data_IF_522383520129
#
_entry.id   IF_522383520129
#
_cell.length_a   1.000
_cell.length_b   1.000
_cell.length_c   1.000
_cell.angle_alpha   90.00
_cell.angle_beta   90.00
_cell.angle_gamma   90.00
#
_symmetry.space_group_name_H-M   'P 1'
#
loop_
_entity.id
_entity.type
_entity.pdbx_description
1 polymer ?
#
# COMPACT_ATOMS: atom_id res chain seq x y z
N UNK A 1 -3.96 -13.03 7.25
CA UNK A 1 -2.99 -12.38 6.25
C UNK A 1 -1.54 -13.41 6.12
N UNK A 2 -1.50 -14.35 7.02
CA UNK A 2 0.01 -15.17 7.30
C UNK A 2 -0.35 -16.70 6.83
N UNK A 3 -1.84 -16.92 7.09
CA UNK A 3 -2.21 -18.39 7.22
C UNK A 3 -2.57 -18.64 5.96
N UNK A 4 -2.26 -19.43 4.85
CA UNK A 4 -2.87 -19.88 3.67
C UNK A 4 -4.19 -19.96 3.15
N UNK A 5 -4.89 -19.36 3.85
CA UNK A 5 -6.36 -19.17 3.84
C UNK A 5 -6.70 -17.38 2.44
N UNK A 6 -7.64 -18.20 1.88
CA UNK A 6 -8.00 -17.12 1.15
C UNK A 6 -9.49 -15.96 1.85
N UNK A 7 -8.90 -15.42 2.46
CA UNK A 7 -9.86 -14.60 4.09
C UNK A 7 -11.19 -13.87 2.95
N UNK A 8 -10.60 -13.19 1.75
CA UNK A 8 -11.81 -12.03 0.80
C UNK A 8 -12.94 -12.99 0.51
N UNK A 9 -12.77 -14.20 -0.07
CA UNK A 9 -13.81 -15.21 -0.56
C UNK A 9 -14.56 -15.74 0.81
N UNK A 10 -13.89 -16.27 1.33
CA UNK A 10 -14.43 -16.76 2.83
C UNK A 10 -15.57 -15.41 3.54
N UNK A 11 -15.16 -14.50 3.23
CA UNK A 11 -15.54 -13.71 4.25
C UNK A 11 -16.63 -12.97 3.49
N UNK A 12 -16.90 -12.70 1.73
CA UNK A 12 -18.10 -13.50 1.14
C UNK A 12 -18.90 -14.51 1.61
N UNK A 13 -18.50 -15.71 1.44
CA UNK A 13 -19.13 -16.83 1.93
C UNK A 13 -20.33 -16.79 3.23
N UNK A 14 -19.17 -15.94 4.04
CA UNK A 14 -19.88 -15.72 5.28
C UNK A 14 -21.10 -14.80 5.67
N UNK A 15 -20.85 -14.00 4.29
CA UNK A 15 -21.99 -13.03 4.12
C UNK A 15 -21.81 -11.61 4.83
N UNK A 16 -20.95 -11.53 4.88
CA UNK A 16 -19.91 -10.02 5.54
C UNK A 16 -19.80 -8.53 4.71
N UNK A 17 -19.70 -9.84 3.12
CA UNK A 17 -19.77 -8.46 1.76
C UNK A 17 -19.29 -9.22 0.69
N UNK A 18 -19.05 -8.32 -0.24
CA UNK A 18 -18.83 -8.65 -1.37
C UNK A 18 -17.18 -8.55 -1.97
N UNK A 19 -16.71 -9.47 -2.99
CA UNK A 19 -15.34 -8.71 -3.36
C UNK A 19 -15.88 -7.91 -4.48
N UNK A 20 -15.26 -6.75 -4.30
CA UNK A 20 -15.50 -5.14 -5.31
C UNK A 20 -14.36 -5.92 -6.49
N UNK A 21 -14.73 -4.77 -7.51
CA UNK A 21 -14.52 -4.85 -8.99
C UNK A 21 -12.46 -4.69 -8.68
N UNK A 22 -12.10 -4.15 -7.21
CA UNK A 22 -10.67 -3.88 -7.04
C UNK A 22 -9.82 -4.87 -6.11
N UNK A 23 -10.87 -6.38 -5.92
CA UNK A 23 -10.71 -7.06 -5.06
C UNK A 23 -10.09 -7.02 -3.65
N UNK A 24 -10.71 -6.51 -3.32
CA UNK A 24 -10.71 -6.34 -1.66
C UNK A 24 -12.51 -6.67 -1.53
N UNK A 25 -12.58 -6.50 0.27
CA UNK A 25 -14.15 -6.97 0.46
C UNK A 25 -14.87 -5.57 0.62
N UNK A 26 -15.66 -5.96 0.29
CA UNK A 26 -16.72 -4.22 0.51
C UNK A 26 -17.84 -4.39 1.41
N UNK A 27 -18.29 -4.02 2.08
CA UNK A 27 -19.64 -4.05 2.73
C UNK A 27 -20.59 -2.77 3.03
N UNK A 28 -21.74 -3.33 2.81
CA UNK A 28 -23.13 -1.95 2.82
C UNK A 28 -23.01 -1.28 3.73
N UNK A 29 -22.68 -1.69 5.23
CA UNK A 29 -22.45 -1.33 6.23
C UNK A 29 -20.98 -1.11 6.95
N UNK A 30 -19.99 -1.21 6.46
CA UNK A 30 -18.48 -0.54 7.03
C UNK A 30 -17.57 -0.01 5.74
N UNK A 31 -18.70 -0.18 4.68
CA UNK A 31 -17.54 0.50 3.14
C UNK A 31 -16.45 -0.96 2.87
N UNK A 32 -15.40 -0.14 2.81
CA UNK A 32 -14.42 -0.92 2.43
C UNK A 32 -13.09 -1.02 3.36
N UNK A 33 -13.21 -0.13 4.42
CA UNK A 33 -12.11 0.60 5.17
C UNK A 33 -12.39 -0.61 6.55
N UNK A 34 -11.74 -1.42 6.88
CA UNK A 34 -11.98 -2.59 7.80
C UNK A 34 -10.88 -4.03 7.51
N UNK A 35 -10.64 -4.15 9.08
CA UNK A 35 -9.94 -5.58 8.96
C UNK A 35 -10.93 -6.77 8.78
N UNK A 36 -9.96 -7.71 7.71
CA UNK A 36 -10.45 -9.26 8.12
C UNK A 36 -10.10 -10.17 8.95
N UNK A 37 -10.70 -11.00 9.64
CA UNK A 37 -10.05 -12.12 10.50
C UNK A 37 -10.50 -13.46 10.45
N UNK A 38 -10.39 -14.36 10.63
CA UNK A 38 -11.15 -15.78 10.29
C UNK A 38 -10.38 -16.63 11.54
N UNK A 39 -11.25 -17.36 12.18
CA UNK A 39 -11.32 -17.91 13.49
C UNK A 39 -11.62 -19.45 12.71
N UNK A 40 -10.47 -20.53 12.70
CA UNK A 40 -11.24 -22.08 12.52
C UNK A 40 -11.59 -22.73 13.70
N UNK A 41 -12.81 -23.82 13.39
CA UNK A 41 -13.27 -24.50 14.85
C UNK A 41 -13.86 -25.53 14.11
N UNK A 42 -14.11 -26.79 14.96
CA UNK A 42 -14.86 -27.98 14.71
C UNK A 42 -15.91 -27.58 15.28
N UNK A 43 -16.43 -27.02 16.15
CA UNK A 43 -17.84 -26.67 16.34
C UNK A 43 -18.87 -26.70 14.93
N UNK A 44 -20.00 -27.35 14.67
CA UNK A 44 -21.03 -27.22 13.96
C UNK A 44 -21.79 -25.88 14.13
N UNK A 45 -21.73 -24.85 13.15
CA UNK A 45 -22.08 -23.85 13.02
C UNK A 45 -22.96 -23.69 11.86
N UNK A 46 -24.53 -23.22 11.74
CA UNK A 46 -25.37 -23.01 10.68
C UNK A 46 -24.76 -21.77 9.96
N UNK A 47 -24.44 -21.77 8.57
CA UNK A 47 -23.89 -21.76 7.88
C UNK A 47 -24.67 -20.21 7.30
N UNK A 48 -24.24 -18.91 6.52
CA UNK A 48 -24.86 -17.95 6.38
C UNK A 48 -24.72 -17.77 5.00
N UNK A 49 -25.97 -17.24 4.77
CA UNK A 49 -26.00 -16.57 2.99
C UNK A 49 -25.16 -15.77 2.72
N UNK A 50 -24.28 -16.18 1.90
CA UNK A 50 -23.00 -15.52 0.89
C UNK A 50 -23.97 -14.38 0.21
N UNK A 51 -22.95 -13.06 0.51
CA UNK A 51 -23.63 -11.77 -0.19
C UNK A 51 -23.65 -11.71 -1.87
N UNK A 52 -23.85 -11.12 -1.99
CA UNK A 52 -23.91 -10.76 -3.34
C UNK A 52 -22.71 -9.97 -4.28
N UNK A 53 -22.89 -9.57 -5.28
CA UNK A 53 -21.96 -8.03 -5.88
C UNK A 53 -22.71 -7.11 -6.01
N UNK A 54 -22.37 -5.93 -5.44
CA UNK A 54 -22.96 -4.69 -5.72
C UNK A 54 -22.43 -3.70 -6.61
N UNK A 55 -21.49 -3.85 -7.24
CA UNK A 55 -20.94 -2.66 -7.96
C UNK A 55 -21.56 -2.60 -9.38
N UNK A 56 -21.87 -3.38 -9.87
CA UNK A 56 -23.22 -3.07 -11.19
C UNK A 56 -22.15 -2.67 -12.32
N UNK A 57 -22.46 -1.90 -12.81
CA UNK A 57 -21.87 -1.05 -13.95
C UNK A 57 -20.93 -0.31 -13.12
N UNK A 58 -20.24 0.27 -11.91
CA UNK A 58 -19.20 0.93 -11.76
C UNK A 58 -17.76 0.81 -11.83
N UNK A 59 -17.01 1.52 -12.38
CA UNK A 59 -15.19 1.44 -12.60
C UNK A 59 -14.69 2.09 -11.88
N UNK A 60 -14.97 2.63 -11.10
CA UNK A 60 -14.24 3.75 -10.28
C UNK A 60 -12.61 3.52 -9.57
N UNK A 61 -12.93 2.60 -9.17
CA UNK A 61 -11.42 1.98 -8.67
C UNK A 61 -10.67 1.58 -9.81
N UNK A 62 -11.51 1.41 -11.01
CA UNK A 62 -10.25 0.71 -12.17
C UNK A 62 -9.61 2.29 -12.79
N UNK A 63 -10.70 3.19 -12.64
CA UNK A 63 -10.08 4.40 -13.66
C UNK A 63 -8.84 4.83 -12.59
N UNK A 64 -9.39 4.98 -11.11
CA UNK A 64 -8.04 5.45 -10.11
C UNK A 64 -7.17 5.14 -10.19
N UNK A 65 -6.30 3.83 -10.54
CA UNK A 65 -5.61 2.93 -10.10
C UNK A 65 -4.70 3.50 -11.01
N UNK A 66 -3.42 4.35 -10.88
CA UNK A 66 -2.36 5.00 -10.89
C UNK A 66 -1.72 4.28 -11.97
N UNK A 67 -1.35 3.14 -11.82
CA UNK A 67 -0.86 2.04 -12.79
C UNK A 67 -1.16 1.13 -13.38
N UNK A 68 -2.55 1.13 -13.93
CA UNK A 68 -3.67 0.30 -14.76
C UNK A 68 -3.38 -1.03 -14.14
N UNK A 69 -3.49 -1.44 -12.40
CA UNK A 69 -3.07 -2.46 -11.77
C UNK A 69 -4.00 -3.94 -12.25
N UNK A 70 -5.50 -3.34 -12.72
CA UNK A 70 -6.14 -4.20 -12.97
C UNK A 70 -6.74 -4.08 -14.87
N UNK A 71 -6.24 -5.18 -14.97
CA UNK A 71 -6.64 -5.78 -16.36
C UNK A 71 -7.58 -6.08 -17.17
N UNK A 72 -8.85 -6.34 -16.12
CA UNK A 72 -9.80 -6.47 -15.94
C UNK A 72 -11.27 -6.14 -15.04
N UNK A 73 -12.16 -6.09 -14.14
CA UNK A 73 -12.68 -6.22 -13.09
C UNK A 73 -12.43 -7.83 -12.76
N UNK A 74 -12.30 -7.28 -11.62
CA UNK A 74 -12.05 -8.55 -10.35
C UNK A 74 -10.71 -9.20 -10.44
N UNK A 75 -9.80 -9.10 -11.47
CA UNK A 75 -8.58 -9.15 -11.87
C UNK A 75 -6.85 -8.01 -11.16
N UNK A 76 -6.48 -8.33 -10.45
CA UNK A 76 -5.21 -7.56 -10.59
C UNK A 76 -3.91 -8.34 -10.57
N UNK A 77 -3.32 -7.70 -10.88
CA UNK A 77 -1.80 -7.52 -11.67
C UNK A 77 -0.75 -7.16 -10.27
N UNK A 78 -0.45 -7.94 -9.64
CA UNK A 78 0.35 -7.24 -8.54
C UNK A 78 1.83 -6.61 -9.00
N UNK A 79 2.24 -7.32 -10.20
CA UNK A 79 3.27 -6.64 -10.69
C UNK A 79 3.32 -4.83 -11.36
N UNK A 80 2.19 -4.39 -10.84
CA UNK A 80 1.47 -3.04 -11.20
C UNK A 80 1.35 -2.51 -10.24
N UNK A 81 0.39 -3.43 -8.79
CA UNK A 81 0.11 -2.77 -7.75
C UNK A 81 1.13 -2.03 -7.01
N UNK A 82 0.66 -0.92 -6.77
CA UNK A 82 1.37 -0.12 -6.36
C UNK A 82 1.95 -0.27 -4.27
N UNK A 83 0.44 -1.11 -4.10
CA UNK A 83 0.41 -1.96 -2.90
C UNK A 83 1.24 -2.77 -2.52
N UNK A 84 1.38 -3.34 -3.57
CA UNK A 84 1.98 -4.71 -3.80
C UNK A 84 4.27 -4.71 -4.16
N UNK A 85 3.96 -3.28 -4.80
CA UNK A 85 5.19 -3.10 -5.26
C UNK A 85 6.11 -2.16 -4.35
N UNK A 86 5.53 -2.04 -3.56
CA UNK A 86 5.78 -1.15 -1.94
C UNK A 86 6.22 -1.67 -0.83
N UNK A 87 5.54 -2.98 -0.73
CA UNK A 87 5.43 -3.47 0.64
C UNK A 87 5.72 -5.14 0.62
N UNK A 88 5.54 -6.06 -0.90
CA UNK A 88 6.21 -7.16 -1.13
C UNK A 88 7.33 -7.24 -2.25
N UNK A 89 7.63 -6.66 -2.95
CA UNK A 89 8.21 -6.68 -3.70
C UNK A 89 9.57 -6.16 -3.45
N UNK A 90 10.60 -7.30 -3.19
CA UNK A 90 11.83 -6.68 -2.72
C UNK A 90 13.01 -6.02 -3.96
N UNK A 91 12.98 -6.20 -5.21
CA UNK A 91 13.66 -5.88 -6.03
C UNK A 91 13.98 -4.41 -6.62
N UNK A 92 14.34 -3.65 -7.56
CA UNK A 92 14.05 -2.69 -8.09
C UNK A 92 12.44 -2.35 -8.86
N UNK A 93 11.70 -1.52 -8.86
CA UNK A 93 10.39 -0.99 -9.18
C UNK A 93 11.19 -0.75 -10.73
N UNK A 94 10.31 -1.34 -11.85
CA UNK A 94 10.31 -0.83 -13.53
C UNK A 94 10.68 0.39 -13.41
N UNK A 95 10.89 1.40 -14.19
CA UNK A 95 11.63 2.38 -14.50
C UNK A 95 10.29 3.19 -14.93
N UNK A 96 9.19 2.55 -15.87
CA UNK A 96 7.96 3.00 -16.12
C UNK A 96 6.94 2.98 -15.08
N UNK A 97 6.91 2.49 -13.96
CA UNK A 97 6.32 2.94 -13.23
C UNK A 97 6.60 3.65 -11.89
N UNK A 98 8.01 3.72 -11.69
CA UNK A 98 8.21 4.74 -10.97
C UNK A 98 7.42 6.04 -10.77
N UNK A 99 7.62 6.89 -11.55
CA UNK A 99 6.65 8.20 -11.73
C UNK A 99 5.39 8.25 -11.02
N UNK A 100 4.93 6.79 -11.34
CA UNK A 100 3.36 6.69 -11.17
C UNK A 100 2.97 6.08 -10.00
N UNK A 101 4.51 5.82 -8.74
CA UNK A 101 4.35 5.48 -7.32
C UNK A 101 3.63 6.97 -6.64
N UNK A 102 3.90 7.97 -7.05
CA UNK A 102 3.89 9.22 -6.50
C UNK A 102 4.57 9.76 -5.18
N UNK A 103 4.00 10.03 -4.00
CA UNK A 103 4.48 9.75 -2.68
C UNK A 103 4.19 8.16 -1.79
N UNK A 104 3.71 7.56 -2.44
CA UNK A 104 3.22 6.21 -1.56
C UNK A 104 4.62 5.60 -1.15
N UNK A 105 4.72 5.85 0.03
CA UNK A 105 6.09 4.86 0.61
C UNK A 105 5.74 3.41 1.15
N UNK A 106 4.35 3.30 1.11
CA UNK A 106 3.74 2.12 1.59
C UNK A 106 2.71 1.87 2.09
N UNK A 107 1.77 0.83 0.80
CA UNK A 107 0.65 0.84 0.48
C UNK A 107 0.22 1.90 -0.42
N UNK A 108 -1.01 1.60 -0.92
CA UNK A 108 -1.80 2.07 -1.62
C UNK A 108 -3.11 2.46 -1.69
N UNK A 109 -4.00 3.36 -1.36
CA UNK A 109 -5.41 3.15 -1.20
C UNK A 109 -6.48 4.02 -2.26
N UNK A 110 -5.39 4.21 -3.18
CA UNK A 110 -6.52 4.95 -4.17
C UNK A 110 -7.63 4.22 -4.86
N UNK A 111 -7.97 2.61 -5.01
CA UNK A 111 -8.87 2.13 -5.74
C UNK A 111 -9.69 1.83 -4.43
N UNK A 112 -9.45 1.83 -3.24
CA UNK A 112 -9.94 2.02 -2.17
C UNK A 112 -10.74 3.49 -1.76
N UNK A 113 -10.21 4.34 -2.12
CA UNK A 113 -10.79 5.74 -1.52
C UNK A 113 -11.84 6.32 -2.11
N UNK A 114 -12.00 5.66 -3.36
CA UNK A 114 -12.51 6.26 -4.87
C UNK A 114 -13.96 5.85 -4.73
N UNK A 115 -13.84 4.16 -3.88
CA UNK A 115 -15.08 3.47 -3.70
C UNK A 115 -16.57 4.03 -3.48
N UNK A 116 -17.54 4.26 -4.18
CA UNK A 116 -18.79 4.66 -3.72
C UNK A 116 -19.22 4.13 -2.14
N UNK A 117 -18.90 3.23 -1.70
CA UNK A 117 -19.00 2.11 -0.89
C UNK A 117 -18.99 3.07 0.28
N UNK A 118 -18.00 3.67 0.65
CA UNK A 118 -17.18 4.53 1.58
C UNK A 118 -17.54 5.40 2.00
N UNK A 119 -18.83 5.75 1.35
CA UNK A 119 -19.77 6.85 2.49
C UNK A 119 -20.61 5.93 3.35
N UNK A 120 -20.47 4.91 3.73
CA UNK A 120 -20.52 3.74 4.29
C UNK A 120 -19.77 3.34 5.57
N UNK A 121 -18.47 3.71 4.93
CA UNK A 121 -17.08 3.63 6.31
C UNK A 121 -17.51 4.14 7.58
N UNK A 122 -16.79 3.33 8.28
CA UNK A 122 -17.19 3.87 9.82
C UNK A 122 -15.61 4.05 10.43
N UNK A 123 -15.50 5.42 11.59
CA UNK A 123 -14.28 5.73 11.92
C UNK A 123 -13.63 4.62 12.51
N UNK A 124 -12.81 3.65 13.15
CA UNK A 124 -12.49 3.22 13.79
C UNK A 124 -12.64 3.26 15.27
N UNK A 125 -12.85 2.66 16.43
CA UNK A 125 -13.03 3.28 17.99
C UNK A 125 -11.60 2.96 18.54
N UNK A 126 -11.34 2.03 18.08
CA UNK A 126 -10.10 1.57 18.73
C UNK A 126 -8.73 2.69 18.81
N UNK A 127 -8.21 2.73 20.53
CA UNK A 127 -7.18 4.04 19.52
C UNK A 127 -5.76 3.28 19.29
N UNK A 128 -5.73 2.02 18.99
CA UNK A 128 -4.73 1.51 18.63
C UNK A 128 -4.12 1.77 17.07
N UNK A 129 -5.53 1.94 16.73
CA UNK A 129 -5.61 2.35 15.19
C UNK A 129 -5.61 3.74 14.88
N UNK A 130 -5.41 4.47 15.43
CA UNK A 130 -5.34 5.52 15.33
C UNK A 130 -3.67 5.90 15.39
N UNK A 131 -3.52 7.08 14.11
CA UNK A 131 -2.17 7.15 13.36
C UNK A 131 -0.99 7.95 14.51
N UNK A 132 0.10 7.08 14.38
CA UNK A 132 0.78 8.07 15.63
C UNK A 132 1.28 9.38 14.91
N UNK A 133 1.29 10.32 15.68
CA UNK A 133 1.39 11.95 15.39
C UNK A 133 2.75 12.06 14.49
N UNK A 134 4.03 11.08 14.75
CA UNK A 134 5.09 11.18 14.02
C UNK A 134 5.14 10.63 13.21
N UNK A 135 3.91 10.11 12.48
CA UNK A 135 3.86 9.50 11.25
C UNK A 135 2.85 10.38 10.96
N UNK A 136 2.22 11.53 11.03
CA UNK A 136 1.35 12.58 9.97
C UNK A 136 2.29 13.29 9.27
N UNK A 137 2.76 12.55 7.54
CA UNK A 137 3.25 13.05 6.84
C UNK A 137 4.92 13.04 7.46
N UNK A 138 5.05 12.42 7.55
CA UNK A 138 6.93 12.63 7.62
C UNK A 138 7.50 13.29 6.65
N UNK A 139 8.42 14.14 7.36
CA UNK A 139 9.36 14.77 6.02
C UNK A 139 10.33 13.41 5.20
N UNK A 140 10.17 13.61 3.58
CA UNK A 140 11.43 12.66 3.32
C UNK A 140 12.56 12.55 3.46
N UNK A 141 13.34 13.88 3.56
CA UNK A 141 14.62 13.68 4.15
C UNK A 141 14.89 13.01 5.53
N UNK A 142 13.81 13.22 6.61
CA UNK A 142 14.16 12.30 7.57
C UNK A 142 13.94 10.87 7.43
N UNK A 143 13.30 10.33 6.73
CA UNK A 143 12.99 8.83 6.39
C UNK A 143 14.15 8.31 5.60
N UNK A 144 14.32 9.00 4.49
CA UNK A 144 15.62 8.62 3.68
C UNK A 144 16.56 8.19 4.73
N UNK A 145 17.04 9.17 5.90
CA UNK A 145 18.40 8.84 6.30
C UNK A 145 18.10 7.85 7.23
N UNK A 146 16.74 7.31 7.50
CA UNK A 146 16.84 6.33 8.34
C UNK A 146 18.28 4.81 8.11
N UNK A 147 18.39 5.02 9.24
CA UNK A 147 19.99 3.65 9.59
C UNK A 147 18.92 2.52 10.03
N UNK A 148 19.55 1.18 9.99
CA UNK A 148 18.64 -0.35 9.97
C UNK A 148 17.92 -0.18 11.49
N UNK A 149 18.83 0.02 12.51
CA UNK A 149 18.17 0.50 14.13
C UNK A 149 17.23 1.63 13.91
N UNK A 150 17.33 2.65 13.29
CA UNK A 150 16.82 3.67 13.33
C UNK A 150 15.51 3.38 13.06
N UNK A 151 15.35 2.65 12.32
CA UNK A 151 14.14 2.36 11.34
C UNK A 151 13.57 1.16 11.77
N UNK A 152 14.05 0.47 12.84
CA UNK A 152 13.29 -1.08 13.39
C UNK A 152 12.91 -0.29 14.70
N UNK A 153 13.26 0.65 15.29
CA UNK A 153 13.37 1.78 16.58
C UNK A 153 11.81 2.45 16.12
N UNK A 154 12.07 3.39 15.44
CA UNK A 154 10.81 3.82 14.95
C UNK A 154 9.22 3.01 14.52
N UNK A 155 9.43 1.96 14.13
CA UNK A 155 8.56 1.02 13.07
C UNK A 155 8.20 0.09 14.15
N UNK A 156 8.88 -0.22 15.74
CA UNK A 156 8.86 -1.27 16.19
C UNK A 156 7.03 -1.21 16.57
N UNK A 157 6.17 -2.38 16.23
CA UNK A 157 4.78 -2.66 16.84
C UNK A 157 4.31 -2.09 15.56
N UNK A 158 4.50 -1.42 14.26
CA UNK A 158 3.57 -1.29 12.86
C UNK A 158 4.16 -2.48 11.86
N UNK A 159 3.41 -2.84 11.20
CA UNK A 159 3.91 -3.62 9.95
C UNK A 159 4.55 -3.25 9.05
N UNK A 160 5.07 -1.73 9.01
CA UNK A 160 6.19 -0.90 8.28
C UNK A 160 7.36 -2.29 9.06
N UNK A 161 7.52 -2.20 9.98
CA UNK A 161 8.58 -3.33 10.00
C UNK A 161 8.60 -4.61 9.41
N UNK A 162 7.84 -4.98 8.47
CA UNK A 162 8.41 -6.34 8.25
C UNK A 162 9.11 -6.06 6.41
N UNK A 163 8.81 -4.74 5.85
CA UNK A 163 9.93 -4.85 5.28
C UNK A 163 11.20 -4.53 4.89
N UNK A 164 11.55 -3.57 6.46
CA UNK A 164 12.95 -3.57 6.78
C UNK A 164 13.30 -1.97 5.87
N UNK A 165 14.23 -1.93 6.05
CA UNK A 165 15.16 -0.37 6.14
C UNK A 165 15.20 -0.20 4.46
N UNK A 166 15.65 -1.44 3.77
CA UNK A 166 16.17 -1.06 2.33
C UNK A 166 14.66 -0.56 1.56
N UNK A 167 13.91 -1.78 1.76
CA UNK A 167 12.71 -1.61 0.79
C UNK A 167 12.14 -0.37 1.66
N UNK A 168 12.07 0.23 2.15
CA UNK A 168 11.57 1.36 2.49
C UNK A 168 12.10 2.79 2.26
N UNK A 169 13.33 2.83 2.36
CA UNK A 169 14.24 3.52 1.87
C UNK A 169 14.64 4.11 0.36
N UNK A 170 14.16 2.74 -0.11
CA UNK A 170 14.27 2.26 -1.71
C UNK A 170 12.54 3.51 -2.17
N UNK A 171 11.74 3.07 -1.48
CA UNK A 171 10.21 3.23 -1.99
C UNK A 171 10.16 5.20 -1.51
N UNK A 172 11.13 5.56 -0.42
CA UNK A 172 10.86 6.84 -0.36
C UNK A 172 12.39 7.69 -1.37
N UNK A 173 13.03 7.20 -1.46
CA UNK A 173 14.05 7.93 -2.76
C UNK A 173 12.93 7.33 -3.64
N UNK A 174 12.01 6.60 -4.62
CA UNK A 174 10.75 7.28 -5.63
C UNK A 174 9.91 8.38 -5.15
N UNK A 175 9.51 8.38 -3.68
CA UNK A 175 9.02 9.84 -3.56
C UNK A 175 9.64 10.92 -3.61
N UNK A 176 10.70 10.85 -3.32
CA UNK A 176 11.58 11.96 -3.58
C UNK A 176 12.09 12.77 -5.02
N UNK A 177 12.49 11.47 -5.56
CA UNK A 177 12.26 11.87 -7.20
C UNK A 177 11.14 12.33 -7.93
N UNK A 178 9.80 11.81 -7.24
CA UNK A 178 8.37 12.96 -7.93
C UNK A 178 8.29 13.31 -7.27
N UNK A 179 8.85 14.27 -6.44
CA UNK A 179 8.32 15.49 -5.35
C UNK A 179 8.96 16.93 -6.10
N UNK A 180 10.03 16.71 -7.32
CA UNK A 180 10.32 17.85 -7.92
C UNK A 180 10.97 18.50 -7.20
N UNK A 181 11.41 18.31 -5.44
CA UNK A 181 12.03 19.09 -4.75
C UNK A 181 13.24 18.85 -4.37
N UNK A 182 14.52 19.67 -5.36
CA UNK A 182 16.01 20.30 -5.30
C UNK A 182 16.67 20.35 -4.25
N UNK A 183 15.80 20.67 -2.99
CA UNK A 183 16.39 20.35 -2.05
C UNK A 183 17.04 19.33 -0.97
N UNK A 184 15.86 17.81 -1.88
CA UNK A 184 16.59 17.10 -1.27
C UNK A 184 17.32 15.79 -2.44
N UNK A 185 18.04 16.62 -3.52
CA UNK A 185 19.34 16.21 -4.10
C UNK A 185 20.27 15.72 -3.56
N UNK A 186 20.63 16.30 -2.22
CA UNK A 186 21.94 16.36 -1.38
C UNK A 186 21.39 14.38 -0.35
N UNK A 187 20.00 14.60 -0.17
CA UNK A 187 19.52 13.47 0.72
C UNK A 187 20.03 12.08 0.05
N UNK A 188 19.12 12.19 -1.62
CA UNK A 188 19.05 11.29 -2.20
C UNK A 188 20.47 10.81 -2.77
N UNK A 189 21.49 11.67 -3.07
CA UNK A 189 22.79 11.68 -3.40
C UNK A 189 23.83 10.85 -2.51
N UNK A 190 23.55 11.06 -1.18
CA UNK A 190 24.28 10.48 -0.11
C UNK A 190 23.76 8.83 -0.34
N UNK A 191 22.93 8.56 -0.94
CA UNK A 191 22.47 6.84 -1.45
C UNK A 191 22.91 6.21 -2.48
N UNK A 192 23.31 7.04 -3.41
CA UNK A 192 23.79 6.34 -4.50
C UNK A 192 24.76 5.80 -4.21
N UNK A 193 25.57 5.36 -3.37
CA UNK A 193 26.94 4.22 -2.81
C UNK A 193 26.32 3.05 -1.90
N UNK A 194 24.55 3.21 -1.48
CA UNK A 194 24.62 2.28 -0.75
C UNK A 194 24.97 1.18 -0.78
N UNK A 195 24.99 0.06 0.06
CA UNK A 195 25.56 -1.47 -0.10
C UNK A 195 24.30 -2.05 -0.77
N UNK A 196 22.82 -1.87 -0.47
CA UNK A 196 21.82 -2.13 -1.08
C UNK A 196 21.84 -1.66 -2.60
N UNK A 197 21.73 -2.58 -3.84
CA UNK A 197 21.89 -2.15 -5.17
C UNK A 197 20.54 -1.41 -5.22
N UNK A 198 18.99 -1.89 -4.53
CA UNK A 198 18.02 -1.46 -5.12
C UNK A 198 17.99 -0.19 -4.54
N UNK A 199 18.63 0.17 -3.05
CA UNK A 199 18.50 1.54 -2.61
C UNK A 199 19.48 2.50 -3.47
N UNK A 200 20.75 1.98 -3.88
CA UNK A 200 21.39 2.85 -5.06
C UNK A 200 20.82 3.10 -6.36
N UNK A 201 20.09 2.03 -6.48
CA UNK A 201 19.58 2.09 -8.05
C UNK A 201 18.44 3.70 -8.34
N UNK A 202 17.72 3.42 -6.59
CA UNK A 202 16.62 4.16 -6.24
C UNK A 202 17.55 5.51 -6.24
N UNK A 203 18.48 5.78 -5.32
CA UNK A 203 18.83 6.96 -5.25
C UNK A 203 19.33 7.56 -6.57
N UNK A 204 19.94 7.20 -7.99
CA UNK A 204 20.51 7.46 -8.82
C UNK A 204 19.58 7.38 -9.86
N UNK A 205 18.32 7.08 -9.46
CA UNK A 205 17.41 7.36 -10.37
C UNK A 205 16.72 8.85 -9.74
N UNK A 206 16.16 8.98 -8.29
CA UNK A 206 15.73 10.25 -7.87
C UNK A 206 16.63 11.78 -8.08
N UNK A 207 18.14 11.50 -8.07
CA UNK A 207 19.17 12.21 -8.47
C UNK A 207 18.53 12.89 -9.94
N UNK A 208 18.26 12.04 -11.01
CA UNK A 208 18.19 12.16 -12.05
C UNK A 208 17.23 13.04 -12.10
N UNK A 209 15.75 12.13 -11.51
CA UNK A 209 14.69 13.11 -12.06
C UNK A 209 14.70 14.56 -11.10
N UNK A 210 15.59 15.06 -10.23
CA UNK A 210 15.56 16.33 -9.58
C UNK A 210 16.73 17.28 -10.13
N UNK A 211 17.49 16.80 -10.83
CA UNK A 211 17.98 17.42 -11.74
C UNK A 211 17.52 18.01 -12.96
N UNK A 212 16.99 17.17 -13.49
CA UNK A 212 16.16 17.01 -14.98
C UNK A 212 14.71 18.32 -14.62
N UNK A 213 14.61 18.63 -13.52
CA UNK A 213 13.13 19.46 -13.25
C UNK A 213 13.81 21.01 -13.01
N UNK A 214 15.21 21.07 -12.81
CA UNK A 214 15.79 22.27 -12.12
C UNK A 214 15.95 23.21 -13.07
#
# INVERSE_FOLDING_TARGET
DTAPVPEKPLSQAAGLGWQGKHTNLVSRTLGNWFFIGSIFTTLELPADTAEIDHCGSCTACLMACPTDAFPKPYQLDARRCISYLTIEHKGPVVPELRPKLGNRIYGCDDCLAVCPWNKFAQSARELRYQARDDLAAPKLRDLVALTDAAFREKFSGSPIKRIGRDRFVRNVLYAIGNSKDPSLISAARALCGDPDTTVADAANWAVVQLTASS
#
